data_IF_962881164530
#
_entry.id   IF_962881164530
#
_cell.length_a   1.000
_cell.length_b   1.000
_cell.length_c   1.000
_cell.angle_alpha   90.00
_cell.angle_beta   90.00
_cell.angle_gamma   90.00
#
_symmetry.space_group_name_H-M   'P 1'
#
loop_
_entity.id
_entity.type
_entity.pdbx_description
1 polymer ?
#
# COMPACT_ATOMS: atom_id res chain seq x y z
N UNK A 1 -28.20 12.23 32.27
CA UNK A 1 -27.47 12.24 31.78
C UNK A 1 -27.20 12.24 30.54
N UNK A 2 -26.55 12.63 29.56
CA UNK A 2 -26.66 12.90 28.81
C UNK A 2 -25.56 11.72 27.83
N UNK A 3 -26.02 11.48 27.14
CA UNK A 3 -25.52 10.34 26.46
C UNK A 3 -24.69 10.96 25.45
N UNK A 4 -23.87 11.46 25.08
CA UNK A 4 -23.56 11.64 23.80
C UNK A 4 -23.43 10.49 22.90
N UNK A 5 -24.18 10.16 21.86
CA UNK A 5 -23.90 9.65 21.34
C UNK A 5 -23.05 10.10 20.03
N UNK A 6 -21.74 9.37 20.34
CA UNK A 6 -20.97 9.22 19.27
C UNK A 6 -21.07 9.04 18.34
N UNK A 7 -22.16 9.04 17.02
CA UNK A 7 -21.57 8.34 15.91
C UNK A 7 -20.58 7.69 15.41
N UNK A 8 -20.02 6.66 15.33
CA UNK A 8 -19.05 6.70 14.93
C UNK A 8 -18.80 7.09 13.42
N UNK A 9 -17.97 7.87 13.45
CA UNK A 9 -17.55 8.21 11.79
C UNK A 9 -17.37 7.30 10.87
N UNK A 10 -17.89 6.66 10.27
CA UNK A 10 -16.99 5.70 9.05
C UNK A 10 -15.84 6.55 8.40
N UNK A 11 -14.61 7.02 8.84
CA UNK A 11 -14.22 7.66 8.07
C UNK A 11 -13.39 6.50 7.33
N UNK A 12 -13.09 6.91 5.79
CA UNK A 12 -11.96 6.02 4.83
C UNK A 12 -11.00 6.36 5.56
N UNK A 13 -9.76 5.48 4.78
CA UNK A 13 -8.76 5.56 5.24
C UNK A 13 -8.54 7.00 5.11
N UNK A 14 -7.26 7.18 6.19
CA UNK A 14 -6.52 8.54 6.35
C UNK A 14 -4.72 8.09 6.93
N UNK A 15 -4.19 8.98 6.93
CA UNK A 15 -2.83 8.77 6.97
C UNK A 15 -2.30 8.34 8.15
N UNK A 16 -3.53 8.37 9.55
CA UNK A 16 -3.39 7.92 10.50
C UNK A 16 -3.90 6.53 10.39
N UNK A 17 -4.55 6.11 9.82
CA UNK A 17 -4.95 4.69 9.46
C UNK A 17 -4.50 3.82 8.99
N UNK A 18 -3.85 4.06 8.11
CA UNK A 18 -2.71 3.59 7.48
C UNK A 18 -1.76 3.07 8.13
N UNK A 19 -0.87 4.39 8.96
CA UNK A 19 0.17 4.14 10.05
C UNK A 19 -0.45 2.97 11.31
N UNK A 20 -1.52 3.10 11.30
CA UNK A 20 -2.14 1.84 12.24
C UNK A 20 -1.80 1.03 11.63
N UNK A 21 -2.77 0.32 10.28
CA UNK A 21 -2.44 -0.87 9.87
C UNK A 21 -0.80 -1.37 9.93
N UNK A 22 0.78 -0.45 9.45
CA UNK A 22 1.73 -0.51 9.36
C UNK A 22 1.66 -1.12 10.74
N UNK A 23 1.79 -0.42 11.87
CA UNK A 23 2.10 -0.97 13.11
C UNK A 23 1.81 -2.25 12.97
N UNK A 24 0.48 -2.37 12.82
CA UNK A 24 -0.04 -3.82 13.33
C UNK A 24 0.56 -4.77 12.75
N UNK A 25 1.98 -4.62 11.16
CA UNK A 25 2.70 -5.62 10.16
C UNK A 25 3.55 -5.65 11.17
N UNK A 26 4.46 -4.46 11.44
CA UNK A 26 5.71 -4.48 11.75
C UNK A 26 5.74 -4.27 13.39
N UNK A 27 4.97 -4.20 13.87
CA UNK A 27 5.01 -3.87 15.37
C UNK A 27 6.43 -2.30 15.71
N UNK A 28 7.42 -2.71 16.43
CA UNK A 28 7.93 -1.71 17.07
C UNK A 28 9.49 -1.41 16.30
N UNK A 29 9.58 -1.99 14.85
CA UNK A 29 10.47 -2.32 13.78
C UNK A 29 10.38 -1.19 12.89
N UNK A 30 11.43 -0.63 12.91
CA UNK A 30 11.51 0.58 11.62
C UNK A 30 12.19 0.07 10.62
N UNK A 31 11.49 1.12 9.42
CA UNK A 31 11.63 0.58 8.00
C UNK A 31 12.91 1.55 7.71
N UNK A 32 12.91 0.63 6.32
CA UNK A 32 14.01 1.21 5.73
C UNK A 32 13.65 1.61 4.13
N UNK A 33 14.44 2.46 3.60
CA UNK A 33 13.84 3.25 2.16
C UNK A 33 14.56 2.22 1.24
N UNK A 34 14.37 2.00 -0.27
CA UNK A 34 14.85 1.45 -1.02
C UNK A 34 14.35 0.18 -1.22
N UNK A 35 14.86 -0.67 -2.20
CA UNK A 35 14.51 -1.99 -3.06
C UNK A 35 12.97 -1.89 -3.34
N UNK A 36 11.75 -1.22 -2.83
CA UNK A 36 11.05 -1.21 -4.08
C UNK A 36 10.70 -0.31 -4.60
N UNK A 37 10.33 -0.94 -5.77
CA UNK A 37 9.85 -0.02 -7.16
C UNK A 37 8.43 -0.17 -7.45
N UNK A 38 7.83 0.80 -7.25
CA UNK A 38 6.27 1.23 -6.73
C UNK A 38 5.96 2.16 -8.05
N UNK A 39 5.27 1.68 -9.59
CA UNK A 39 5.04 2.11 -10.84
C UNK A 39 3.12 2.19 -10.18
N UNK A 40 2.90 3.45 -10.46
CA UNK A 40 2.23 3.74 -11.22
C UNK A 40 1.50 5.26 -11.72
N UNK A 41 0.80 6.05 -12.66
CA UNK A 41 0.54 6.99 -13.27
C UNK A 41 0.85 7.95 -11.85
N UNK A 42 1.60 9.41 -12.41
CA UNK A 42 0.98 10.16 -11.43
C UNK A 42 -0.19 11.10 -11.45
N UNK A 43 -0.67 10.83 -12.68
CA UNK A 43 -2.04 11.16 -12.46
C UNK A 43 -3.12 10.26 -13.16
N UNK A 44 -4.16 9.87 -12.25
CA UNK A 44 -5.04 8.95 -12.68
C UNK A 44 -6.36 9.83 -13.53
N UNK A 45 -6.31 9.38 -14.70
CA UNK A 45 -7.44 9.85 -15.26
C UNK A 45 -8.96 9.00 -15.62
N UNK A 46 -8.48 7.84 -15.25
CA UNK A 46 -9.95 6.82 -14.76
C UNK A 46 -9.63 6.43 -13.39
N UNK A 47 -9.88 6.87 -12.58
CA UNK A 47 -9.46 6.54 -11.12
C UNK A 47 -10.32 4.77 -10.92
N UNK A 48 -11.04 4.34 -11.71
CA UNK A 48 -11.64 3.64 -11.18
C UNK A 48 -11.07 1.92 -12.18
N UNK A 49 -9.79 2.40 -12.83
CA UNK A 49 -8.76 1.44 -12.77
C UNK A 49 -7.46 1.90 -13.43
N UNK A 50 -7.09 2.47 -12.05
CA UNK A 50 -5.69 2.73 -11.85
C UNK A 50 -4.63 1.36 -12.12
N UNK A 51 -3.76 1.13 -12.79
CA UNK A 51 -2.51 -0.15 -13.07
C UNK A 51 -1.72 0.58 -12.16
N UNK A 52 -1.39 -0.46 -11.19
CA UNK A 52 -0.05 -0.41 -10.42
C UNK A 52 0.96 -1.84 -10.14
N UNK A 53 2.16 -0.98 -10.35
CA UNK A 53 3.01 -2.11 -10.77
C UNK A 53 4.17 -2.15 -9.53
N UNK A 54 4.19 -3.35 -8.62
CA UNK A 54 5.68 -3.39 -7.35
C UNK A 54 6.26 -4.47 -7.93
N UNK A 55 7.78 -4.12 -7.49
CA UNK A 55 8.70 -4.86 -7.82
C UNK A 55 9.73 -5.04 -6.82
N UNK A 56 10.19 -5.87 -5.79
CA UNK A 56 10.95 -5.86 -4.55
C UNK A 56 12.31 -5.90 -5.03
N UNK A 57 13.44 -5.89 -4.80
CA UNK A 57 14.85 -6.20 -5.44
C UNK A 57 15.02 -7.31 -4.36
N UNK A 58 15.44 -8.55 -4.61
CA UNK A 58 15.55 -9.50 -3.84
C UNK A 58 16.07 -10.50 -4.62
N UNK A 59 17.40 -10.99 -3.91
CA UNK A 59 17.76 -12.35 -5.24
C UNK A 59 17.17 -13.82 -5.30
N UNK A 60 15.74 -12.96 -4.24
CA UNK A 60 15.05 -14.52 -3.78
C UNK A 60 15.15 -15.97 -3.56
N UNK A 61 16.65 -15.85 -2.93
CA UNK A 61 17.33 -17.10 -2.14
C UNK A 61 17.25 -17.39 -1.00
N UNK A 62 16.70 -18.89 -0.81
CA UNK A 62 16.92 -19.36 0.69
C UNK A 62 16.84 -18.37 2.20
N UNK A 63 17.96 -17.72 2.12
CA UNK A 63 18.81 -16.92 3.18
C UNK A 63 17.99 -15.30 3.04
N UNK A 64 17.82 -14.94 1.53
CA UNK A 64 17.70 -13.33 1.07
C UNK A 64 16.10 -13.82 0.34
N UNK A 65 15.01 -13.44 0.95
CA UNK A 65 14.31 -13.04 -0.18
C UNK A 65 13.02 -12.25 0.60
N UNK A 66 12.13 -12.20 -0.38
CA UNK A 66 11.13 -11.19 0.31
C UNK A 66 9.42 -12.11 0.75
N UNK A 67 9.35 -12.03 2.08
CA UNK A 67 8.25 -12.87 2.64
C UNK A 67 6.96 -12.39 2.19
N UNK A 68 6.51 -11.05 1.93
CA UNK A 68 5.53 -10.24 2.12
C UNK A 68 5.58 -9.02 1.59
N UNK A 69 4.39 -8.39 0.29
CA UNK A 69 4.45 -7.25 0.36
C UNK A 69 3.09 -6.97 0.77
N UNK A 70 2.70 -5.41 1.35
CA UNK A 70 1.97 -5.03 1.70
C UNK A 70 0.99 -3.60 0.89
N UNK A 71 -0.42 -3.70 0.18
CA UNK A 71 -0.25 -2.21 -0.05
C UNK A 71 -1.11 -1.46 0.78
N UNK A 72 -1.24 -0.41 0.55
CA UNK A 72 -2.28 0.52 1.45
C UNK A 72 -2.79 1.90 0.79
N UNK A 73 -3.28 2.48 1.02
CA UNK A 73 -4.09 3.35 0.30
C UNK A 73 -4.98 4.70 1.47
N UNK A 74 -4.31 5.80 1.18
CA UNK A 74 -4.50 6.85 2.89
C UNK A 74 -5.89 7.82 2.69
N UNK A 75 -6.25 7.18 1.18
CA UNK A 75 -7.69 8.40 0.99
C UNK A 75 -8.88 6.85 0.11
N UNK A 76 -8.72 5.68 0.51
CA UNK A 76 -9.92 5.40 0.39
C UNK A 76 -10.68 4.80 1.41
N UNK A 77 -12.16 4.30 0.87
CA UNK A 77 -12.69 3.48 1.95
C UNK A 77 -12.18 2.60 3.00
N UNK A 78 -11.02 2.02 2.28
CA UNK A 78 -10.05 0.89 3.60
C UNK A 78 -9.02 1.66 3.24
N UNK A 79 -7.98 1.58 4.07
CA UNK A 79 -6.66 1.51 4.22
C UNK A 79 -5.83 0.49 3.23
N UNK A 80 -6.08 -0.76 3.81
CA UNK A 80 -6.06 -2.14 3.57
C UNK A 80 -6.21 -2.23 1.88
N UNK A 81 -5.14 -2.63 0.67
CA UNK A 81 -5.52 -2.70 -0.24
C UNK A 81 -5.60 -4.76 -0.89
N UNK A 82 -4.34 -5.21 -0.43
CA UNK A 82 -3.64 -6.07 -0.82
C UNK A 82 -2.45 -6.70 -0.04
N UNK A 83 -2.07 -7.81 -0.07
CA UNK A 83 -1.13 -8.49 0.43
C UNK A 83 -0.99 -10.06 -0.25
N UNK A 84 0.53 -9.71 -0.90
CA UNK A 84 0.82 -10.73 -1.44
C UNK A 84 2.11 -11.46 -1.02
N UNK A 85 2.05 -12.70 -0.70
CA UNK A 85 3.19 -13.65 0.06
C UNK A 85 4.15 -14.55 -1.20
N UNK A 86 5.58 -13.95 -0.65
CA UNK A 86 6.32 -14.46 -1.44
C UNK A 86 7.09 -15.75 -1.00
N UNK A 87 8.34 -16.47 -1.99
CA UNK A 87 8.83 -17.26 -1.28
C UNK A 87 10.34 -17.17 -2.23
N UNK A 88 11.08 -17.85 -1.94
CA UNK A 88 12.64 -18.26 -2.68
C UNK A 88 11.71 -18.70 -4.20
N UNK A 89 10.92 -19.41 -4.27
CA UNK A 89 10.63 -20.60 -5.47
C UNK A 89 9.96 -19.82 -6.45
N UNK A 90 9.23 -18.21 -6.10
CA UNK A 90 8.80 -17.10 -7.27
C UNK A 90 9.70 -17.17 -8.00
N UNK A 91 10.86 -17.12 -7.65
CA UNK A 91 11.99 -16.18 -8.63
C UNK A 91 12.44 -14.71 -8.08
N UNK A 92 11.33 -13.53 -8.25
CA UNK A 92 10.91 -12.49 -8.45
C UNK A 92 9.83 -12.32 -7.39
N UNK A 93 10.12 -11.21 -6.55
CA UNK A 93 9.09 -10.26 -5.84
C UNK A 93 8.34 -9.32 -6.75
N UNK A 94 7.54 -9.94 -7.52
CA UNK A 94 6.92 -8.59 -8.44
C UNK A 94 5.38 -8.79 -9.13
N UNK A 95 4.57 -7.74 -9.00
CA UNK A 95 3.43 -8.13 -9.48
C UNK A 95 2.34 -7.11 -9.95
N UNK A 96 1.59 -7.21 -10.65
CA UNK A 96 0.78 -5.71 -11.06
C UNK A 96 -0.90 -6.32 -11.10
N UNK A 97 -1.18 -5.21 -10.46
CA UNK A 97 -2.85 -5.19 -10.50
C UNK A 97 -3.81 -3.89 -10.69
N UNK A 98 -4.76 -3.83 -10.56
CA UNK A 98 -5.11 -2.57 -11.43
C UNK A 98 -6.21 -2.09 -9.79
N UNK A 99 -6.22 -0.61 -9.33
CA UNK A 99 -7.73 -0.28 -7.85
C UNK A 99 -8.00 0.23 -8.42
N UNK A 100 -9.02 0.52 -7.50
CA UNK A 100 -9.58 1.93 -7.49
C UNK A 100 -9.38 2.93 -6.34
N UNK A 101 -9.48 4.46 -7.18
CA UNK A 101 -9.08 5.07 -6.25
C UNK A 101 -10.04 6.18 -5.71
N UNK A 102 -10.64 6.27 -4.40
CA UNK A 102 -11.48 7.52 -4.34
C UNK A 102 -11.07 8.83 -4.53
N UNK A 103 -9.79 9.10 -4.55
CA UNK A 103 -9.51 10.59 -4.55
C UNK A 103 -8.07 10.76 -4.53
N UNK A 104 -7.56 11.73 -4.89
CA UNK A 104 -5.90 11.84 -4.88
C UNK A 104 -4.99 11.87 -3.49
N UNK A 105 -4.80 10.57 -3.68
CA UNK A 105 -3.96 10.38 -1.78
C UNK A 105 -2.57 9.39 -2.38
N UNK A 106 -1.72 8.73 -1.20
CA UNK A 106 -0.65 8.20 -1.23
C UNK A 106 -0.71 6.56 -1.43
N UNK A 107 -0.27 5.78 -2.29
CA UNK A 107 -0.08 4.62 -2.18
C UNK A 107 1.45 4.17 -1.89
N UNK A 108 1.21 3.16 -0.13
CA UNK A 108 1.90 2.97 0.57
C UNK A 108 2.56 0.83 0.12
N UNK A 109 3.82 0.69 -0.27
CA UNK A 109 3.86 -0.85 -0.12
C UNK A 109 5.08 -0.67 0.66
N UNK A 110 4.70 -2.17 1.71
CA UNK A 110 5.72 -2.69 2.58
C UNK A 110 6.08 -3.69 2.42
N UNK A 111 6.87 -4.16 2.41
CA UNK A 111 7.93 -5.67 1.84
C UNK A 111 8.78 -6.32 3.11
N UNK A 112 8.20 -7.21 3.87
CA UNK A 112 8.83 -7.92 4.89
C UNK A 112 10.02 -8.97 3.97
N UNK A 113 11.26 -8.61 4.50
CA UNK A 113 12.25 -9.75 4.00
C UNK A 113 12.48 -10.66 5.02
N UNK A 114 12.86 -11.45 4.66
CA UNK A 114 13.13 -13.14 5.17
C UNK A 114 14.19 -12.50 6.02
N UNK A 115 15.09 -11.80 6.48
CA UNK A 115 15.89 -11.53 7.63
C UNK A 115 15.18 -10.40 8.93
N UNK A 116 13.94 -10.84 8.22
CA UNK A 116 12.71 -9.68 9.57
C UNK A 116 13.35 -8.09 8.98
N UNK A 117 13.55 -7.93 8.18
CA UNK A 117 14.02 -6.41 7.78
C UNK A 117 12.41 -5.86 7.05
N UNK A 118 12.52 -4.86 7.18
CA UNK A 118 10.88 -4.17 6.25
C UNK A 118 11.53 -2.74 5.47
N UNK A 119 10.90 -2.85 4.38
CA UNK A 119 10.93 -1.50 3.80
C UNK A 119 9.79 -0.80 2.93
N UNK A 120 10.04 0.40 3.42
CA UNK A 120 8.46 1.07 2.58
C UNK A 120 8.81 2.12 1.54
N UNK A 121 7.90 2.26 0.88
CA UNK A 121 7.86 3.76 -0.30
C UNK A 121 6.68 3.79 -0.61
N UNK A 122 6.78 4.96 -0.58
CA UNK A 122 5.10 5.70 -0.86
C UNK A 122 5.23 6.82 -1.95
N UNK A 123 4.37 7.29 -2.86
CA UNK A 123 3.84 7.44 -4.03
C UNK A 123 2.75 8.29 -3.86
N UNK A 124 2.97 9.76 -4.54
CA UNK A 124 1.21 9.83 -4.54
C UNK A 124 0.95 10.34 -5.63
N UNK A 125 -0.70 9.81 -6.25
CA UNK A 125 -1.74 9.97 -7.44
C UNK A 125 -2.47 10.79 -7.32
N UNK A 126 -2.39 11.68 -7.95
CA UNK A 126 -3.57 12.86 -8.06
C UNK A 126 -4.66 12.25 -8.99
N UNK A 127 -6.19 12.27 -8.85
CA UNK A 127 -7.14 11.57 -9.33
C UNK A 127 -7.79 12.80 -9.62
N UNK A 128 -8.05 13.10 -10.91
CA UNK A 128 -9.07 14.47 -11.57
C UNK A 128 -10.59 14.06 -11.65
N UNK A 129 -10.78 14.74 -10.81
CA UNK A 129 -12.51 14.42 -10.79
C UNK A 129 -13.18 14.68 -12.31
N UNK A 130 -12.84 15.29 -12.96
CA UNK A 130 -13.50 16.29 -14.38
C UNK A 130 -13.35 15.03 -15.11
N UNK A 131 -13.01 13.73 -14.80
CA UNK A 131 -12.58 12.73 -15.80
C UNK A 131 -14.00 12.02 -15.51
N UNK A 132 -14.55 11.78 -14.38
CA UNK A 132 -15.39 11.50 -14.26
C UNK A 132 -16.89 11.79 -14.64
N UNK A 133 -17.01 13.10 -15.25
CA UNK A 133 -17.84 13.54 -15.85
C UNK A 133 -18.42 13.85 -14.33
N UNK A 134 -18.09 14.08 -13.97
CA UNK A 134 -18.78 13.99 -12.53
C UNK A 134 -19.10 12.23 -12.04
#
# INVERSE_FOLDING_TARGET
MISLSLVPMIAGATPQAVEAEITKVIGTKTFKEGRIKLTLPAIAENASVVPLRVRVDSPMMPDDHVQAVHLFADGNPLPGIARYRFGPQNGRAEFSLRIRLAKTQKIIALAEMSNGEVYLARRQIKVTLGGCGG
#
